data_IF_891263270421
#
_entry.id   IF_891263270421
#
_cell.length_a   1.000
_cell.length_b   1.000
_cell.length_c   1.000
_cell.angle_alpha   90.00
_cell.angle_beta   90.00
_cell.angle_gamma   90.00
#
_symmetry.space_group_name_H-M   'P 1'
#
loop_
_entity.id
_entity.type
_entity.pdbx_description
1 polymer ?
#
# COMPACT_ATOMS: atom_id res chain seq x y z
N UNK A 1 14.29 0.95 18.66
CA UNK A 1 13.40 1.09 17.92
C UNK A 1 12.45 1.94 17.47
N UNK A 2 12.39 2.93 16.06
CA UNK A 2 12.21 4.15 16.17
C UNK A 2 10.15 3.50 16.49
N UNK A 3 9.18 3.78 17.49
CA UNK A 3 7.83 3.20 16.76
C UNK A 3 7.56 4.65 15.92
N UNK A 4 7.21 4.19 14.70
CA UNK A 4 5.98 4.52 14.31
C UNK A 4 4.81 4.79 14.48
N UNK A 5 4.24 5.62 14.26
CA UNK A 5 2.66 5.53 14.80
C UNK A 5 1.62 4.87 14.17
N UNK A 6 2.09 4.71 12.87
CA UNK A 6 0.67 3.38 11.61
C UNK A 6 2.03 2.88 10.90
N UNK A 7 1.26 2.16 10.58
CA UNK A 7 1.88 0.98 9.78
C UNK A 7 1.03 0.75 8.19
N UNK A 8 1.40 0.38 7.27
CA UNK A 8 1.03 0.51 5.54
C UNK A 8 1.24 -1.17 5.58
N UNK A 9 0.43 -1.99 5.11
CA UNK A 9 0.47 -2.92 5.09
C UNK A 9 -0.07 -2.89 3.39
N UNK A 10 0.86 -3.11 2.36
CA UNK A 10 1.02 -3.39 0.40
C UNK A 10 0.95 -4.96 -0.01
N UNK A 11 -0.26 -5.07 -0.49
CA UNK A 11 -0.49 -6.57 -1.20
C UNK A 11 -0.66 -6.31 -2.73
N UNK A 12 0.71 -6.71 -3.09
CA UNK A 12 0.90 -6.34 -4.66
C UNK A 12 0.75 -7.92 -5.37
N UNK A 13 -0.43 -7.53 -6.25
CA UNK A 13 -1.10 -8.65 -7.22
C UNK A 13 -1.03 -8.26 -8.86
N UNK A 14 -0.98 -9.30 -9.67
CA UNK A 14 -0.45 -9.29 -11.05
C UNK A 14 -2.15 -8.22 -11.50
N UNK A 15 -3.03 -7.77 -10.89
CA UNK A 15 -4.08 -7.56 -11.47
C UNK A 15 -4.34 -6.08 -10.67
N UNK A 16 -3.83 -6.07 -9.24
CA UNK A 16 -4.36 -5.20 -8.26
C UNK A 16 -3.37 -4.65 -7.03
N UNK A 17 -3.08 -3.30 -6.75
CA UNK A 17 -2.31 -2.48 -6.17
C UNK A 17 -3.25 -2.84 -4.96
N UNK A 18 -3.18 -3.59 -3.59
CA UNK A 18 -3.92 -3.01 -1.80
C UNK A 18 -3.00 -2.74 -1.12
N UNK A 19 -3.34 -1.17 -0.25
CA UNK A 19 -2.88 -1.39 0.40
C UNK A 19 -4.03 -0.70 1.92
N UNK A 20 -3.51 -0.92 3.32
CA UNK A 20 -3.86 -0.62 4.29
C UNK A 20 -2.93 0.21 5.10
N UNK A 21 -3.94 0.92 5.50
CA UNK A 21 -3.16 2.21 7.27
C UNK A 21 -3.81 1.49 7.79
N UNK A 22 -2.83 1.18 9.13
CA UNK A 22 -3.19 0.64 10.44
C UNK A 22 -2.38 1.52 11.63
N UNK A 23 -3.22 1.86 12.38
CA UNK A 23 -3.05 2.29 13.68
C UNK A 23 -2.00 1.35 14.67
N UNK A 24 -1.49 2.14 15.44
CA UNK A 24 -0.25 1.70 16.67
C UNK A 24 -1.20 0.01 17.04
N UNK A 25 -2.10 0.00 17.36
CA UNK A 25 -2.73 -1.25 17.91
C UNK A 25 -3.20 -2.21 16.44
N UNK A 26 -3.32 -2.10 15.78
CA UNK A 26 -3.80 -2.50 14.44
C UNK A 26 -4.82 -2.48 13.82
N UNK A 27 -5.70 -1.69 14.29
CA UNK A 27 -6.84 -1.33 13.44
C UNK A 27 -6.97 -0.83 11.93
N UNK A 28 -7.47 -0.79 11.02
CA UNK A 28 -7.44 -0.31 10.16
C UNK A 28 -8.31 0.62 9.88
N UNK A 29 -7.32 2.06 9.56
CA UNK A 29 -8.06 3.21 9.26
C UNK A 29 -8.37 3.74 7.79
N UNK A 30 -7.84 2.97 7.15
CA UNK A 30 -8.39 3.04 5.57
C UNK A 30 -7.84 2.01 5.17
N UNK A 31 -8.62 1.27 3.99
CA UNK A 31 -8.50 0.19 3.18
C UNK A 31 -8.54 0.50 1.37
N UNK A 32 -7.79 0.43 0.71
CA UNK A 32 -8.25 0.85 -0.84
C UNK A 32 -7.55 -0.32 -1.77
N UNK A 33 -7.75 -0.39 -2.91
CA UNK A 33 -7.66 -1.31 -4.10
C UNK A 33 -7.54 -0.20 -5.23
N UNK A 34 -6.23 -0.31 -5.83
CA UNK A 34 -6.20 0.05 -7.24
C UNK A 34 -5.99 -0.86 -8.40
N UNK A 35 -6.95 -0.82 -9.44
CA UNK A 35 -6.23 -1.54 -10.50
C UNK A 35 -4.62 -1.16 -10.61
N UNK A 36 -3.79 -2.58 -10.85
CA UNK A 36 -2.54 -2.33 -11.07
C UNK A 36 -2.06 -3.62 -12.15
N UNK A 37 -2.53 -3.42 -13.30
CA UNK A 37 -2.56 -4.95 -14.33
C UNK A 37 -0.79 -4.77 -14.77
N UNK A 38 0.11 -5.61 -14.11
CA UNK A 38 1.61 -5.29 -13.74
C UNK A 38 2.25 -6.33 -15.03
N UNK A 39 1.47 -7.02 -15.31
CA UNK A 39 1.56 -7.89 -16.89
C UNK A 39 1.90 -7.20 -17.93
N UNK A 40 1.67 -5.73 -17.68
CA UNK A 40 2.12 -4.48 -18.57
C UNK A 40 3.59 -3.90 -18.55
N UNK A 41 4.16 -4.47 -17.12
CA UNK A 41 5.03 -3.87 -17.02
C UNK A 41 5.37 -2.90 -15.62
N UNK A 42 6.74 -2.66 -14.81
CA UNK A 42 6.64 -1.89 -14.12
C UNK A 42 6.27 -0.37 -13.55
N UNK A 43 5.67 0.05 -15.06
CA UNK A 43 5.10 1.39 -15.08
C UNK A 43 4.10 1.36 -14.75
N UNK A 44 3.29 0.18 -14.45
CA UNK A 44 1.65 0.00 -13.96
C UNK A 44 1.71 -0.12 -12.35
N UNK A 45 2.93 -0.73 -11.89
CA UNK A 45 3.31 -0.35 -10.19
C UNK A 45 3.58 0.63 -9.72
N UNK A 46 4.48 1.59 -10.32
CA UNK A 46 4.72 2.55 -10.29
C UNK A 46 4.08 4.05 -9.84
N UNK A 47 3.05 3.69 -11.06
CA UNK A 47 1.76 5.00 -11.29
C UNK A 47 0.85 4.31 -10.26
N UNK A 48 0.44 3.05 -9.99
CA UNK A 48 -0.65 2.41 -8.84
C UNK A 48 -0.15 3.08 -7.60
N UNK A 49 0.83 3.12 -7.35
CA UNK A 49 2.09 3.38 -5.93
C UNK A 49 1.64 5.10 -5.93
N UNK A 50 2.12 5.70 -6.97
CA UNK A 50 1.77 6.98 -6.73
C UNK A 50 0.26 7.52 -6.38
N UNK A 51 -0.58 6.84 -7.21
CA UNK A 51 -2.20 7.39 -6.91
C UNK A 51 -2.62 6.61 -5.53
N UNK A 52 -1.75 5.39 -5.21
CA UNK A 52 -2.63 5.24 -3.80
C UNK A 52 -2.07 5.72 -2.79
N UNK A 53 -0.56 6.93 -2.74
CA UNK A 53 -0.17 7.66 -2.11
C UNK A 53 -0.54 8.57 -2.29
N UNK A 54 -1.44 9.19 -2.86
CA UNK A 54 -2.10 10.34 -2.54
C UNK A 54 -3.78 9.72 -2.22
N UNK A 55 -4.10 9.06 -1.88
CA UNK A 55 -5.00 8.61 -1.48
C UNK A 55 -5.14 8.05 0.51
N UNK A 56 -3.63 7.65 0.46
CA UNK A 56 -3.28 7.44 2.02
C UNK A 56 -3.23 8.34 2.70
N UNK A 57 -2.92 9.77 2.02
CA UNK A 57 -2.44 10.81 3.47
C UNK A 57 -1.26 10.87 3.56
N UNK A 58 -0.45 9.99 3.28
CA UNK A 58 0.97 9.57 4.18
C UNK A 58 1.50 10.00 4.95
N UNK A 59 0.86 9.64 6.42
CA UNK A 59 1.68 9.72 7.60
C UNK A 59 3.14 9.21 7.33
N UNK A 60 3.93 9.46 8.73
CA UNK A 60 5.49 8.84 8.91
C UNK A 60 4.84 7.10 9.67
N UNK A 61 5.39 6.35 8.34
CA UNK A 61 4.78 5.02 8.63
C UNK A 61 5.40 3.83 8.15
N UNK A 62 5.29 2.72 8.53
CA UNK A 62 6.24 1.67 8.38
C UNK A 62 5.72 0.82 7.01
N UNK A 63 6.28 0.70 6.01
CA UNK A 63 5.55 -0.23 5.02
C UNK A 63 5.71 -1.56 5.32
N UNK A 64 5.20 -2.53 5.43
CA UNK A 64 5.25 -3.72 5.40
C UNK A 64 4.68 -4.83 3.66
N UNK A 65 5.57 -5.08 3.24
CA UNK A 65 5.33 -5.70 1.77
C UNK A 65 4.93 -6.86 1.47
N UNK A 66 4.27 -7.79 1.07
CA UNK A 66 3.99 -8.80 0.38
C UNK A 66 3.37 -8.99 -1.04
N UNK A 67 3.97 -9.91 -1.42
CA UNK A 67 3.35 -10.03 -3.06
C UNK A 67 3.07 -11.60 -3.43
N UNK A 68 1.58 -11.29 -3.93
CA UNK A 68 0.76 -12.59 -4.19
C UNK A 68 0.18 -13.20 -5.54
N UNK A 69 0.96 -12.31 -6.30
CA UNK A 69 0.44 -11.94 -8.06
C UNK A 69 1.84 -12.92 -8.74
#
# INVERSE_FOLDING_TARGET
>A
MLKTKYRIGWDIGGAHLKAALLDTEGVALQVHQLACPLWRGLNALENAMMQMRQLLDTPDALSLVTMTG
#
